data_IF_888935991617
#
_entry.id   IF_888935991617
#
_cell.length_a   1.000
_cell.length_b   1.000
_cell.length_c   1.000
_cell.angle_alpha   90.00
_cell.angle_beta   90.00
_cell.angle_gamma   90.00
#
_symmetry.space_group_name_H-M   'P 1'
#
loop_
_entity.id
_entity.type
_entity.pdbx_description
1 polymer ?
#
# COMPACT_ATOMS: atom_id res chain seq x y z
N UNK A 1 5.98 8.69 11.98
CA UNK A 1 6.68 7.86 11.08
C UNK A 1 5.48 6.81 11.10
N UNK A 2 4.19 6.64 9.81
CA UNK A 2 3.43 6.10 9.81
C UNK A 2 3.46 5.10 8.03
N UNK A 3 4.34 4.21 8.42
CA UNK A 3 4.25 3.10 7.44
C UNK A 3 3.65 2.24 8.34
N UNK A 4 2.37 2.43 8.73
CA UNK A 4 1.68 0.72 9.77
C UNK A 4 1.22 0.26 9.23
N UNK A 5 1.82 -1.27 9.31
CA UNK A 5 1.43 -2.78 8.70
C UNK A 5 1.06 -3.15 7.36
N UNK A 6 1.61 -3.95 6.64
CA UNK A 6 0.77 -5.01 5.39
C UNK A 6 -0.42 -5.34 6.12
N UNK A 7 -1.39 -5.53 6.08
CA UNK A 7 -2.21 -6.25 5.97
C UNK A 7 -2.27 -7.47 5.22
N UNK A 8 -2.11 -8.31 5.84
CA UNK A 8 -2.71 -9.73 5.24
C UNK A 8 -2.25 -10.25 3.83
N UNK A 9 -1.84 -11.50 3.18
CA UNK A 9 -1.96 -12.36 2.13
C UNK A 9 -2.57 -11.96 0.90
N UNK A 10 -2.91 -10.68 0.71
CA UNK A 10 -3.18 -10.02 -1.05
C UNK A 10 -2.41 -8.91 -1.13
N UNK A 11 -0.95 -8.62 -0.39
CA UNK A 11 -0.18 -7.55 -1.13
C UNK A 11 -0.65 -6.50 -0.73
N UNK A 12 -1.79 -5.89 -0.42
CA UNK A 12 -2.55 -4.30 -0.78
C UNK A 12 -2.48 -3.59 0.80
N UNK A 13 -2.21 -2.15 1.07
CA UNK A 13 -1.81 -1.83 1.87
C UNK A 13 -2.27 -0.26 1.97
N UNK A 14 -3.39 0.59 2.28
CA UNK A 14 -3.89 1.55 2.20
C UNK A 14 -3.14 2.77 2.78
N UNK A 15 -2.71 3.53 2.54
CA UNK A 15 -2.01 4.18 2.90
C UNK A 15 -2.76 5.99 2.86
N UNK A 16 -2.90 6.91 3.85
CA UNK A 16 -3.17 8.12 4.20
C UNK A 16 -2.19 9.20 4.10
N UNK A 17 -2.19 9.62 3.26
CA UNK A 17 -0.88 11.19 3.28
C UNK A 17 -1.75 12.20 2.44
N UNK A 18 -1.42 13.26 3.73
CA UNK A 18 -2.49 14.48 3.66
C UNK A 18 -3.73 14.45 3.27
N UNK A 19 -4.34 13.40 3.98
CA UNK A 19 -5.97 13.58 3.14
C UNK A 19 -6.18 12.70 1.95
N UNK A 20 -4.94 12.43 1.50
CA UNK A 20 -5.03 11.11 0.39
C UNK A 20 -5.14 9.87 0.23
N UNK A 21 -6.20 9.07 0.14
CA UNK A 21 -5.81 7.52 -0.14
C UNK A 21 -4.96 7.05 -0.97
N UNK A 22 -3.97 6.29 -1.21
CA UNK A 22 -3.49 5.60 -1.83
C UNK A 22 -3.44 4.04 -1.45
N UNK A 23 -4.20 3.34 -2.42
CA UNK A 23 -3.67 1.82 -2.37
C UNK A 23 -2.27 1.57 -2.75
N UNK A 24 -1.17 0.81 -2.32
CA UNK A 24 -0.15 0.39 -2.51
C UNK A 24 -0.02 -1.36 -2.70
N UNK A 25 -0.12 -1.64 -3.85
CA UNK A 25 0.42 -3.14 -4.29
C UNK A 25 1.13 -3.85 -3.91
N UNK A 26 1.43 -4.68 -3.90
CA UNK A 26 2.33 -5.52 -4.57
C UNK A 26 2.49 -6.95 -5.53
N UNK A 27 3.28 -6.38 -6.63
CA UNK A 27 3.13 -7.46 -8.10
C UNK A 27 3.62 -8.62 -7.88
N UNK A 28 2.68 -9.40 -8.67
CA UNK A 28 3.60 -10.84 -8.40
C UNK A 28 5.16 -10.68 -8.71
N UNK A 29 5.72 -9.46 -9.27
CA UNK A 29 7.44 -9.53 -9.68
C UNK A 29 8.07 -9.19 -8.43
N UNK A 30 7.03 -8.98 -7.67
CA UNK A 30 7.57 -8.08 -5.70
C UNK A 30 8.11 -6.88 -5.56
N UNK A 31 7.53 -6.07 -6.91
CA UNK A 31 7.65 -5.03 -7.12
C UNK A 31 6.03 -4.28 -6.28
N UNK A 32 6.85 -2.87 -5.65
CA UNK A 32 5.13 -2.09 -4.91
C UNK A 32 4.60 -0.92 -6.50
N UNK A 33 3.25 -1.22 -6.12
CA UNK A 33 3.20 -0.19 -7.64
C UNK A 33 1.89 0.72 -6.68
N UNK A 34 1.85 1.64 -6.55
CA UNK A 34 0.84 2.77 -5.87
C UNK A 34 -0.17 3.09 -7.01
N UNK A 35 -1.39 3.53 -6.35
CA UNK A 35 -2.54 3.36 -7.55
C UNK A 35 -3.41 5.00 -6.10
N UNK A 36 -3.89 5.65 -7.32
CA UNK A 36 -4.31 6.16 -6.67
C UNK A 36 -5.93 6.15 -6.61
#
# INVERSE_FOLDING_TARGET
>A
MDSQALPGNEGKVIIDRHGHQYLLRQTQAGKLLLIK
#
